data_IF_920909554119
#
_entry.id   IF_920909554119
#
_cell.length_a   1.000
_cell.length_b   1.000
_cell.length_c   1.000
_cell.angle_alpha   90.00
_cell.angle_beta   90.00
_cell.angle_gamma   90.00
#
_symmetry.space_group_name_H-M   'P 1'
#
loop_
_entity.id
_entity.type
_entity.pdbx_description
1 polymer ?
#
# COMPACT_ATOMS: atom_id res chain seq x y z
N UNK A 1 8.69 4.13 -18.75
CA UNK A 1 8.18 3.17 -17.75
C UNK A 1 9.27 2.49 -17.07
N UNK A 2 10.32 2.38 -18.21
CA UNK A 2 11.22 1.29 -17.31
C UNK A 2 12.07 2.08 -15.99
N UNK A 3 12.24 3.62 -16.24
CA UNK A 3 12.55 4.00 -14.58
C UNK A 3 11.50 3.71 -13.42
N UNK A 4 10.02 3.73 -13.91
CA UNK A 4 9.38 3.63 -13.02
C UNK A 4 9.32 2.12 -12.56
N UNK A 5 9.15 1.21 -13.32
CA UNK A 5 9.21 -0.23 -13.28
C UNK A 5 10.60 -0.37 -12.19
N UNK A 6 11.69 0.13 -12.57
CA UNK A 6 12.85 -0.33 -11.70
C UNK A 6 12.46 0.71 -10.17
N UNK A 7 12.44 1.62 -10.24
CA UNK A 7 11.69 2.50 -8.80
C UNK A 7 10.81 1.55 -7.82
N UNK A 8 9.43 1.10 -8.56
CA UNK A 8 9.10 -0.02 -8.10
C UNK A 8 9.77 -1.43 -7.67
N UNK A 9 10.65 -1.77 -8.01
CA UNK A 9 11.38 -2.89 -7.82
C UNK A 9 12.43 -2.20 -6.53
N UNK A 10 12.51 -1.12 -6.99
CA UNK A 10 13.83 -1.00 -5.87
C UNK A 10 12.82 -0.69 -4.23
N UNK A 11 11.75 -0.07 -4.00
CA UNK A 11 10.61 -0.30 -3.06
C UNK A 11 10.57 -1.64 -2.65
N UNK A 12 10.00 -2.34 -3.42
CA UNK A 12 10.20 -4.20 -2.78
C UNK A 12 11.46 -4.38 -2.70
N UNK A 13 12.72 -3.87 -2.96
CA UNK A 13 13.93 -4.90 -2.90
C UNK A 13 14.21 -4.32 -1.16
N UNK A 14 13.38 -2.70 -1.20
CA UNK A 14 14.10 -2.34 0.48
C UNK A 14 13.07 -2.57 1.53
N UNK A 15 11.72 -3.01 0.73
CA UNK A 15 10.93 -3.56 1.84
C UNK A 15 11.25 -5.13 2.05
N UNK A 16 12.64 -5.78 2.08
CA UNK A 16 12.87 -6.84 1.57
C UNK A 16 12.01 -8.30 0.98
N UNK A 17 11.23 -7.50 0.14
CA UNK A 17 10.17 -8.58 -0.36
C UNK A 17 10.80 -9.75 -1.06
N UNK A 18 10.84 -11.24 -0.55
CA UNK A 18 11.17 -12.35 -1.95
C UNK A 18 11.19 -12.11 -3.10
N UNK A 19 12.04 -12.58 -3.64
CA UNK A 19 12.20 -12.14 -5.26
C UNK A 19 10.96 -13.00 -5.76
N UNK A 20 10.18 -13.96 -5.75
CA UNK A 20 9.20 -14.68 -6.41
C UNK A 20 8.06 -14.38 -5.81
N UNK A 21 7.99 -13.42 -4.98
CA UNK A 21 7.04 -13.33 -3.77
C UNK A 21 5.32 -12.22 -4.67
N UNK A 22 6.00 -11.28 -5.75
CA UNK A 22 5.34 -10.42 -6.52
C UNK A 22 5.62 -10.43 -7.90
N UNK A 23 4.66 -10.05 -8.86
CA UNK A 23 4.94 -9.74 -10.08
C UNK A 23 4.20 -7.92 -10.34
N UNK A 24 5.33 -7.36 -11.26
CA UNK A 24 4.41 -6.17 -12.23
C UNK A 24 4.11 -7.20 -13.77
N UNK A 25 2.17 -6.72 -13.65
CA UNK A 25 1.59 -7.04 -14.64
C UNK A 25 1.70 -5.62 -15.58
N UNK A 26 1.69 -5.99 -16.91
CA UNK A 26 1.81 -4.77 -18.13
C UNK A 26 1.50 -4.55 -18.88
N UNK A 27 0.24 -4.10 -19.42
CA UNK A 27 -0.61 -4.22 -20.64
C UNK A 27 -0.37 -2.56 -21.37
N UNK A 28 -1.10 -2.50 -22.76
CA UNK A 28 -1.13 -1.03 -23.20
C UNK A 28 -2.37 -0.54 -23.79
N UNK A 29 -2.83 0.70 -23.35
CA UNK A 29 -4.17 1.30 -23.95
C UNK A 29 -4.32 1.03 -25.55
N UNK A 30 -3.24 1.39 -26.40
CA UNK A 30 -3.58 1.41 -27.96
C UNK A 30 -3.39 -0.02 -28.18
N UNK A 31 -3.00 -0.96 -27.60
CA UNK A 31 -2.88 -2.56 -27.89
C UNK A 31 -4.78 -2.80 -27.50
N UNK A 32 -5.29 -2.32 -26.62
CA UNK A 32 -6.53 -2.67 -26.21
C UNK A 32 -7.58 -1.74 -27.24
N UNK A 33 -7.10 -0.63 -27.77
CA UNK A 33 -7.59 0.07 -29.08
C UNK A 33 -7.48 -0.55 -30.26
N UNK A 34 -6.12 -1.18 -30.86
CA UNK A 34 -6.22 -1.72 -31.91
C UNK A 34 -7.19 -2.72 -31.88
N UNK A 35 -7.01 -3.43 -30.50
CA UNK A 35 -8.09 -4.82 -30.51
C UNK A 35 -9.81 -4.34 -31.04
N UNK A 36 -10.39 -3.29 -30.19
CA UNK A 36 -11.58 -2.49 -30.55
C UNK A 36 -11.92 -2.46 -32.04
N UNK A 37 -10.73 -1.31 -32.67
CA UNK A 37 -10.64 -1.12 -34.24
C UNK A 37 -10.59 -2.36 -35.36
N UNK A 38 -10.08 -3.23 -34.72
CA UNK A 38 -9.76 -4.33 -35.62
C UNK A 38 -11.64 -5.65 -35.83
N UNK A 39 -11.70 -5.34 -34.34
CA UNK A 39 -13.20 -6.37 -33.92
C UNK A 39 -14.27 -5.33 -34.57
N UNK A 40 -13.91 -4.29 -35.25
CA UNK A 40 -15.07 -2.78 -35.28
C UNK A 40 -16.15 -2.99 -33.97
N UNK A 41 -15.32 -2.79 -32.86
CA UNK A 41 -16.45 -2.62 -31.64
C UNK A 41 -16.86 -1.40 -31.01
N UNK A 42 -18.08 -0.78 -31.13
CA UNK A 42 -18.83 0.76 -30.85
C UNK A 42 -18.27 1.14 -29.86
N UNK A 43 -17.96 2.35 -29.73
CA UNK A 43 -17.55 3.58 -28.95
C UNK A 43 -18.42 3.10 -27.49
N UNK A 44 -19.44 2.79 -27.67
CA UNK A 44 -20.07 2.63 -26.28
C UNK A 44 -20.21 1.01 -25.77
N UNK A 45 -19.08 0.41 -26.97
CA UNK A 45 -19.22 -0.88 -26.15
C UNK A 45 -17.98 -1.28 -25.82
N UNK A 46 -16.64 -0.49 -26.16
CA UNK A 46 -15.98 -0.67 -25.76
C UNK A 46 -15.54 -0.42 -24.42
N UNK A 47 -16.07 1.05 -23.70
CA UNK A 47 -16.29 1.11 -22.02
C UNK A 47 -16.78 -0.28 -21.30
N UNK A 48 -17.81 -1.11 -21.97
CA UNK A 48 -17.79 -2.45 -21.15
C UNK A 48 -17.08 -3.37 -21.00
N UNK A 49 -16.36 -3.47 -22.66
CA UNK A 49 -15.43 -4.36 -22.70
C UNK A 49 -14.32 -4.26 -21.90
N UNK A 50 -13.70 -2.81 -21.58
CA UNK A 50 -12.27 -2.34 -20.95
C UNK A 50 -13.48 -2.97 -19.67
N UNK A 51 -14.28 -2.55 -19.33
CA UNK A 51 -14.56 -3.11 -17.61
C UNK A 51 -14.37 -4.73 -17.23
N UNK A 52 -15.48 -5.04 -18.51
CA UNK A 52 -15.21 -6.81 -18.08
C UNK A 52 -13.69 -6.80 -18.27
N UNK A 53 -12.76 -6.93 -19.29
CA UNK A 53 -11.25 -7.15 -18.88
C UNK A 53 -10.98 -7.01 -17.92
N UNK A 54 -10.91 -5.50 -17.06
CA UNK A 54 -10.78 -5.09 -15.94
C UNK A 54 -10.84 -6.23 -14.84
N UNK A 55 -12.17 -6.88 -14.93
CA UNK A 55 -12.65 -7.73 -13.86
C UNK A 55 -12.37 -9.09 -14.18
N UNK A 56 -11.40 -9.82 -15.41
CA UNK A 56 -11.26 -10.85 -15.76
C UNK A 56 -11.41 -12.16 -14.82
N UNK A 57 -10.15 -11.37 -13.97
CA UNK A 57 -9.71 -12.38 -12.86
C UNK A 57 -10.35 -12.64 -12.01
N UNK A 58 -11.69 -11.35 -11.90
CA UNK A 58 -12.84 -12.26 -10.75
C UNK A 58 -13.80 -12.86 -11.10
N UNK A 59 -13.83 -13.49 -12.56
CA UNK A 59 -15.02 -13.96 -13.29
C UNK A 59 -14.51 -15.67 -13.20
N UNK A 60 -15.42 -16.03 -13.88
CA UNK A 60 -15.45 -17.55 -14.35
C UNK A 60 -15.41 -17.50 -15.60
N UNK A 61 -14.48 -18.38 -16.84
CA UNK A 61 -14.40 -18.23 -18.29
C UNK A 61 -16.23 -17.95 -18.74
N UNK A 62 -16.76 -19.05 -18.12
CA UNK A 62 -18.06 -19.06 -18.33
C UNK A 62 -18.82 -17.65 -18.16
N UNK A 63 -18.21 -17.15 -17.23
CA UNK A 63 -19.35 -15.72 -16.52
C UNK A 63 -18.78 -14.70 -17.76
N UNK A 64 -17.61 -14.58 -17.85
CA UNK A 64 -17.02 -14.11 -18.56
C UNK A 64 -17.49 -13.65 -19.85
N UNK A 65 -17.39 -15.27 -20.47
CA UNK A 65 -18.29 -15.15 -21.67
C UNK A 65 -19.49 -15.08 -22.28
N UNK A 66 -20.49 -14.81 -21.08
CA UNK A 66 -21.54 -14.55 -21.22
C UNK A 66 -21.88 -12.54 -21.17
N UNK A 67 -21.49 -12.48 -20.22
CA UNK A 67 -20.87 -11.13 -19.59
C UNK A 67 -20.86 -10.23 -21.28
N UNK A 68 -19.82 -10.84 -21.91
CA UNK A 68 -19.75 -10.24 -23.10
C UNK A 68 -21.05 -10.50 -23.60
N UNK A 69 -21.64 -11.09 -24.52
CA UNK A 69 -22.58 -12.05 -25.08
C UNK A 69 -23.72 -10.75 -24.43
N UNK A 70 -23.86 -10.56 -23.71
CA UNK A 70 -25.33 -9.82 -22.40
C UNK A 70 -24.97 -8.49 -22.75
N UNK A 71 -23.47 -7.52 -23.12
CA UNK A 71 -23.56 -6.25 -23.22
C UNK A 71 -23.32 -5.89 -24.34
N UNK A 72 -24.15 -6.63 -25.72
CA UNK A 72 -24.15 -7.20 -27.00
C UNK A 72 -23.15 -7.40 -28.13
N UNK A 73 -21.78 -7.79 -27.96
CA UNK A 73 -21.11 -8.72 -28.65
C UNK A 73 -21.73 -9.75 -29.28
N UNK A 74 -21.54 -9.43 -30.84
CA UNK A 74 -21.53 -10.92 -31.79
C UNK A 74 -20.66 -12.38 -30.99
N UNK A 75 -21.20 -13.29 -31.65
CA UNK A 75 -20.17 -14.27 -31.38
C UNK A 75 -18.63 -14.19 -31.73
N UNK A 76 -18.50 -13.99 -32.93
CA UNK A 76 -17.15 -13.86 -33.08
C UNK A 76 -16.16 -12.45 -32.75
N UNK A 77 -16.92 -11.53 -31.95
CA UNK A 77 -16.30 -10.75 -31.06
C UNK A 77 -16.29 -10.84 -29.84
N UNK A 78 -17.23 -11.98 -29.23
CA UNK A 78 -16.78 -12.47 -27.84
C UNK A 78 -15.52 -13.61 -28.22
N UNK A 79 -15.76 -14.39 -29.43
CA UNK A 79 -14.59 -15.07 -29.25
C UNK A 79 -13.20 -14.82 -29.18
N UNK A 80 -12.82 -13.31 -30.01
CA UNK A 80 -11.67 -12.44 -29.73
C UNK A 80 -11.22 -12.07 -29.16
N UNK A 81 -12.39 -11.10 -28.13
CA UNK A 81 -11.77 -10.53 -26.90
C UNK A 81 -11.82 -11.88 -25.94
N UNK A 82 -11.98 -12.97 -25.72
CA UNK A 82 -11.28 -14.43 -25.04
C UNK A 82 -9.83 -14.77 -25.52
N UNK A 83 -9.62 -14.58 -26.97
CA UNK A 83 -8.40 -14.88 -27.49
C UNK A 83 -7.62 -13.83 -27.26
N UNK A 84 -8.08 -12.34 -27.19
CA UNK A 84 -7.25 -11.58 -26.62
C UNK A 84 -6.81 -11.49 -24.98
N UNK A 85 -7.31 -12.22 -24.17
CA UNK A 85 -7.09 -12.74 -22.45
C UNK A 85 -5.55 -13.73 -22.86
N UNK A 86 -5.44 -14.13 -23.90
CA UNK A 86 -4.42 -15.21 -24.03
C UNK A 86 -3.12 -15.00 -24.98
N UNK A 87 -3.39 -13.45 -25.43
CA UNK A 87 -2.20 -13.27 -26.32
C UNK A 87 -0.51 -13.03 -25.61
N UNK A 88 0.07 -13.21 -26.06
CA UNK A 88 1.39 -13.17 -25.52
C UNK A 88 2.51 -12.19 -26.32
N UNK A 89 3.98 -12.46 -25.94
CA UNK A 89 4.78 -11.53 -26.57
C UNK A 89 4.76 -12.23 -28.23
N UNK A 90 4.94 -13.43 -28.33
CA UNK A 90 5.04 -14.02 -29.68
C UNK A 90 3.73 -12.90 -30.34
N UNK A 91 2.44 -13.30 -30.15
CA UNK A 91 1.50 -12.36 -30.57
C UNK A 91 1.39 -11.14 -30.56
N UNK A 92 2.11 -9.77 -30.07
CA UNK A 92 2.89 -8.85 -30.33
C UNK A 92 3.24 -8.79 -31.44
N UNK A 93 4.83 -9.38 -31.54
CA UNK A 93 5.62 -9.39 -32.49
C UNK A 93 4.95 -9.49 -34.37
N UNK A 94 3.95 -10.13 -34.16
CA UNK A 94 3.16 -10.15 -35.34
C UNK A 94 2.25 -9.40 -36.00
N UNK A 95 1.54 -8.30 -34.67
CA UNK A 95 1.16 -7.43 -35.23
C UNK A 95 1.46 -5.69 -34.68
N UNK A 96 3.16 -6.07 -34.45
CA UNK A 96 3.93 -4.86 -34.41
C UNK A 96 3.88 -3.62 -35.12
N UNK A 97 3.89 -3.79 -36.53
CA UNK A 97 3.65 -3.33 -37.58
C UNK A 97 2.26 -2.62 -37.71
N UNK A 98 1.25 -2.86 -37.59
CA UNK A 98 -0.10 -2.70 -37.28
C UNK A 98 -0.64 -1.92 -36.08
N UNK A 99 0.39 -2.22 -34.55
CA UNK A 99 0.00 -1.87 -33.56
C UNK A 99 0.90 -1.22 -32.87
N UNK A 100 0.82 0.39 -32.69
CA UNK A 100 1.67 0.80 -31.78
C UNK A 100 1.63 0.72 -30.40
N UNK A 101 0.54 0.01 -29.74
CA UNK A 101 0.66 -0.25 -28.29
C UNK A 101 1.36 -1.73 -28.26
N UNK A 102 1.37 -2.57 -29.68
CA UNK A 102 2.46 -4.13 -29.89
C UNK A 102 3.65 -3.31 -29.52
N UNK A 103 4.10 -2.50 -30.67
CA UNK A 103 5.62 -1.85 -30.81
C UNK A 103 6.02 -1.60 -29.20
N UNK A 104 5.46 -0.97 -28.84
CA UNK A 104 5.46 0.22 -27.13
C UNK A 104 5.71 -1.24 -26.46
N UNK A 105 4.91 -1.98 -26.31
CA UNK A 105 5.57 -3.49 -25.64
C UNK A 105 6.55 -4.03 -25.71
N UNK A 106 6.84 -4.73 -27.39
CA UNK A 106 8.09 -5.11 -27.69
C UNK A 106 9.45 -4.36 -27.12
N UNK A 107 9.59 -3.02 -27.30
CA UNK A 107 10.47 -2.06 -26.94
C UNK A 107 10.54 -2.35 -25.42
N UNK A 108 9.79 -1.71 -24.34
CA UNK A 108 9.34 -2.03 -23.18
C UNK A 108 10.36 -3.12 -22.80
N UNK A 109 9.90 -4.43 -23.25
CA UNK A 109 10.07 -5.70 -22.66
C UNK A 109 11.70 -5.91 -23.42
N UNK A 110 12.06 -5.47 -24.21
CA UNK A 110 13.56 -5.94 -24.57
C UNK A 110 14.50 -4.73 -24.31
N UNK A 111 13.85 -3.70 -23.45
CA UNK A 111 14.74 -3.30 -22.62
C UNK A 111 14.98 -3.41 -21.20
N UNK A 112 13.90 -4.16 -20.82
CA UNK A 112 13.88 -4.88 -19.48
C UNK A 112 14.66 -6.22 -19.67
N UNK A 113 14.61 -6.76 -20.58
CA UNK A 113 15.59 -8.05 -21.15
C UNK A 113 16.99 -7.60 -20.63
N UNK A 114 17.18 -6.66 -20.98
CA UNK A 114 18.52 -6.36 -21.52
C UNK A 114 19.21 -5.80 -19.84
N UNK A 115 18.28 -5.28 -18.96
CA UNK A 115 18.68 -4.72 -17.98
C UNK A 115 18.38 -6.12 -16.85
N UNK A 116 17.91 -7.17 -17.28
CA UNK A 116 18.05 -8.84 -16.24
C UNK A 116 16.29 -8.35 -15.48
N UNK A 117 15.66 -7.56 -15.78
CA UNK A 117 14.58 -7.78 -14.93
C UNK A 117 13.57 -8.37 -15.70
N UNK A 118 12.98 -9.24 -14.29
CA UNK A 118 12.24 -10.65 -14.76
C UNK A 118 10.98 -10.68 -13.78
N UNK A 119 10.85 -9.63 -12.90
CA UNK A 119 9.63 -9.56 -12.17
C UNK A 119 8.11 -9.23 -13.19
N UNK A 120 8.58 -8.50 -14.45
CA UNK A 120 7.70 -7.90 -15.15
C UNK A 120 6.82 -8.85 -16.40
N UNK A 121 5.98 -9.29 -16.53
CA UNK A 121 5.00 -9.61 -17.03
C UNK A 121 3.79 -9.08 -18.46
N UNK A 122 4.16 -9.44 -19.05
CA UNK A 122 2.65 -8.79 -20.10
C UNK A 122 1.50 -9.52 -19.88
N UNK A 123 0.18 -9.13 -19.39
CA UNK A 123 -1.01 -9.18 -19.35
C UNK A 123 -1.70 -8.24 -19.94
N UNK A 124 -2.72 -9.21 -21.53
CA UNK A 124 -3.55 -7.86 -22.05
C UNK A 124 -4.67 -7.38 -21.16
N UNK A 125 -5.10 -8.44 -20.40
CA UNK A 125 -6.43 -8.01 -19.51
C UNK A 125 -6.26 -6.83 -18.24
N UNK A 126 -5.23 -6.31 -18.27
CA UNK A 126 -4.83 -5.03 -17.45
C UNK A 126 -4.79 -3.59 -17.91
N UNK A 127 -6.76 -3.61 -17.85
CA UNK A 127 -6.72 -2.42 -18.72
C UNK A 127 -6.81 -0.93 -17.33
N UNK A 128 -6.77 -1.23 -16.05
CA UNK A 128 -7.15 0.04 -15.44
C UNK A 128 -8.75 1.09 -15.78
N UNK A 129 -9.16 0.74 -14.82
CA UNK A 129 -10.38 2.12 -14.58
C UNK A 129 -10.61 2.97 -14.46
N UNK A 130 -9.80 3.99 -15.06
CA UNK A 130 -9.28 5.12 -15.41
C UNK A 130 -9.34 5.79 -16.66
N UNK A 131 -9.75 6.25 -17.41
CA UNK A 131 -10.31 7.00 -18.33
C UNK A 131 -9.24 7.24 -18.93
N UNK A 132 -8.28 8.31 -17.91
CA UNK A 132 -7.25 8.98 -18.32
C UNK A 132 -5.22 8.53 -18.87
N UNK A 133 -5.71 7.32 -18.87
CA UNK A 133 -4.49 6.22 -19.17
C UNK A 133 -4.54 6.60 -20.34
N UNK A 134 -3.50 7.07 -21.43
CA UNK A 134 -2.89 6.54 -22.70
C UNK A 134 -2.17 5.72 -23.35
N UNK A 135 -1.67 4.92 -23.18
CA UNK A 135 -0.39 4.31 -23.32
C UNK A 135 0.33 2.92 -22.26
N UNK A 136 0.88 2.73 -21.43
CA UNK A 136 1.52 1.63 -21.26
C UNK A 136 0.81 1.83 -19.54
N UNK A 137 0.15 0.67 -19.14
CA UNK A 137 -0.47 0.32 -17.79
C UNK A 137 -0.11 -0.46 -16.86
N UNK A 138 0.58 -0.28 -15.85
CA UNK A 138 1.79 -1.75 -14.76
C UNK A 138 0.63 -1.23 -13.81
N UNK A 139 0.58 -2.65 -13.07
CA UNK A 139 -0.04 -3.10 -11.74
C UNK A 139 0.83 -4.30 -10.77
N UNK A 140 1.01 -3.86 -9.65
CA UNK A 140 2.16 -5.07 -9.31
C UNK A 140 0.93 -5.66 -8.47
N UNK A 141 1.48 -7.16 -8.11
CA UNK A 141 0.18 -8.35 -7.52
C UNK A 141 1.50 -9.12 -6.65
N UNK A 142 1.16 -9.62 -5.52
CA UNK A 142 1.53 -10.38 -4.74
C UNK A 142 0.88 -12.03 -5.83
N UNK A 143 1.61 -12.84 -5.80
CA UNK A 143 1.73 -14.08 -6.55
C UNK A 143 1.53 -14.87 -5.32
N UNK A 144 1.21 -15.07 -4.46
CA UNK A 144 1.04 -16.02 -3.43
C UNK A 144 -0.65 -15.45 -2.96
N UNK A 145 -1.00 -14.56 -3.44
CA UNK A 145 -2.37 -14.72 -3.43
C UNK A 145 -2.97 -15.25 -3.75
N UNK A 146 -4.14 -16.11 -4.15
CA UNK A 146 -5.02 -16.88 -4.50
C UNK A 146 -6.23 -16.65 -4.71
N UNK A 147 -6.90 -15.96 -3.72
CA UNK A 147 -8.18 -15.33 -3.67
C UNK A 147 -8.07 -14.31 -3.95
N UNK A 148 -9.14 -13.57 -4.78
CA UNK A 148 -9.61 -11.96 -5.33
C UNK A 148 -8.16 -11.43 -5.10
N UNK A 149 -7.00 -11.22 -6.27
CA UNK A 149 -5.83 -10.84 -6.15
C UNK A 149 -6.08 -9.05 -6.04
N UNK A 150 -5.69 -8.79 -5.68
CA UNK A 150 -5.60 -6.94 -5.35
C UNK A 150 -4.57 -6.35 -5.57
N UNK A 151 -4.10 -5.45 -6.73
CA UNK A 151 -3.22 -5.03 -6.99
C UNK A 151 -2.47 -4.14 -5.86
N UNK A 152 -1.03 -4.03 -5.12
CA UNK A 152 -0.52 -3.45 -4.19
C UNK A 152 -0.37 -1.33 -4.70
N UNK A 153 0.27 -1.67 -6.47
CA UNK A 153 -0.10 -0.53 -6.70
C UNK A 153 -0.40 -0.97 -8.18
N UNK A 154 -0.79 0.09 -9.03
CA UNK A 154 -1.09 0.86 -10.07
C UNK A 154 -0.67 1.84 -10.81
N UNK A 155 -0.49 1.85 -12.00
CA UNK A 155 -0.28 3.33 -12.77
C UNK A 155 0.07 2.86 -14.46
N UNK A 156 0.24 4.04 -14.79
CA UNK A 156 0.76 3.99 -16.28
C UNK A 156 0.67 5.33 -17.03
N UNK A 157 0.80 5.85 -18.06
CA UNK A 157 1.34 6.09 -19.21
C UNK A 157 -0.89 7.24 -18.83
N UNK A 158 -0.02 8.78 -18.97
CA UNK A 158 -1.26 9.59 -19.03
C UNK A 158 -1.23 11.22 -19.31
N UNK A 159 -0.56 10.94 -21.28
CA UNK A 159 -0.01 12.34 -21.54
C UNK A 159 -0.93 13.46 -21.98
N UNK A 160 -2.22 12.97 -21.57
CA UNK A 160 -3.15 13.89 -22.24
C UNK A 160 -4.24 14.51 -20.74
N UNK A 161 -3.35 13.95 -19.68
CA UNK A 161 -4.35 14.79 -18.72
C UNK A 161 -4.35 15.99 -18.17
N UNK A 162 -3.54 16.79 -18.79
CA UNK A 162 -3.60 18.12 -18.63
C UNK A 162 -4.28 18.96 -19.64
N UNK A 163 -4.63 18.22 -20.89
CA UNK A 163 -6.14 18.65 -21.53
C UNK A 163 -7.37 19.31 -21.06
N UNK A 164 -7.60 18.17 -20.21
CA UNK A 164 -8.96 18.48 -19.39
C UNK A 164 -9.26 19.53 -18.40
N UNK A 165 -7.98 20.44 -18.29
CA UNK A 165 -7.77 21.46 -17.77
C UNK A 165 -7.69 22.92 -18.62
N UNK A 166 -7.83 22.70 -20.00
CA UNK A 166 -7.15 23.09 -21.21
C UNK A 166 -5.91 23.80 -20.90
N UNK A 167 -4.64 23.19 -20.67
CA UNK A 167 -3.32 23.17 -20.41
C UNK A 167 -2.91 22.42 -21.55
N UNK A 168 -1.50 22.73 -22.21
CA UNK A 168 -0.34 21.90 -23.35
C UNK A 168 -0.52 20.50 -22.78
N UNK A 169 -0.54 19.80 -23.93
CA UNK A 169 -0.04 17.80 -23.47
C UNK A 169 1.48 18.01 -22.69
N UNK A 170 1.73 17.03 -21.83
CA UNK A 170 2.70 16.61 -20.95
C UNK A 170 2.62 15.30 -20.88
N UNK A 171 3.42 14.48 -21.34
CA UNK A 171 3.76 13.45 -21.59
C UNK A 171 3.97 13.54 -19.82
N UNK A 172 2.86 12.46 -19.36
CA UNK A 172 3.36 11.37 -17.56
C UNK A 172 3.17 10.81 -17.72
N UNK A 173 4.12 9.74 -16.41
CA UNK A 173 3.68 8.43 -16.03
C UNK A 173 3.82 8.19 -14.35
N UNK A 174 3.24 8.05 -13.93
CA UNK A 174 2.74 7.55 -12.52
C UNK A 174 2.39 6.26 -11.74
N UNK A 175 2.52 6.31 -10.62
CA UNK A 175 1.85 5.18 -10.22
C UNK A 175 1.53 6.08 -8.14
N UNK A 176 0.25 4.78 -8.13
CA UNK A 176 -0.45 5.05 -6.85
C UNK A 176 -0.04 3.69 -5.80
N UNK A 177 0.60 3.89 -4.97
CA UNK A 177 0.88 2.67 -4.13
C UNK A 177 -0.23 2.34 -2.88
N UNK A 178 -0.90 1.49 -2.53
CA UNK A 178 -1.51 0.98 -1.63
C UNK A 178 -1.25 0.71 -0.72
N UNK A 179 -1.17 1.28 0.22
CA UNK A 179 -0.84 1.19 2.27
C UNK A 179 -1.36 -0.22 2.69
N UNK A 180 -2.97 -0.64 2.82
CA UNK A 180 -3.24 -1.26 3.18
C UNK A 180 -2.88 -2.71 2.58
N UNK A 181 -2.70 -2.70 1.00
CA UNK A 181 -2.25 -3.82 0.30
C UNK A 181 -0.86 -4.22 0.57
N UNK A 182 0.27 -2.83 0.85
CA UNK A 182 1.42 -3.25 1.27
C UNK A 182 1.70 -4.21 2.84
N UNK A 183 0.77 -3.60 3.66
CA UNK A 183 0.97 -4.15 4.52
C UNK A 183 0.48 -5.11 4.72
N UNK A 184 -0.70 -5.92 3.95
CA UNK A 184 -0.96 -6.99 3.96
C UNK A 184 -0.04 -8.12 3.50
N UNK A 185 0.55 -7.41 2.66
CA UNK A 185 1.88 -8.40 1.80
C UNK A 185 2.95 -8.46 3.04
N UNK A 186 3.45 -7.35 3.61
CA UNK A 186 4.19 -7.55 4.60
C UNK A 186 4.44 -8.51 5.62
N UNK A 187 2.57 -8.55 6.32
CA UNK A 187 2.51 -8.82 7.48
C UNK A 187 2.83 -10.81 7.08
N UNK A 188 1.93 -10.94 5.66
CA UNK A 188 1.79 -12.54 5.23
C UNK A 188 3.15 -12.59 5.13
N UNK A 189 4.39 -12.08 4.66
CA UNK A 189 5.99 -12.63 4.40
C UNK A 189 6.70 -12.48 6.12
N UNK A 190 5.83 -12.12 6.66
CA UNK A 190 6.54 -11.59 8.07
C UNK A 190 7.61 -10.46 8.06
N UNK A 191 7.23 -9.52 7.49
CA UNK A 191 8.42 -8.71 7.00
C UNK A 191 8.22 -6.97 7.40
N UNK A 192 7.11 -7.09 8.12
CA UNK A 192 6.66 -5.65 9.31
C UNK A 192 7.90 -5.54 10.42
N UNK A 193 8.18 -3.98 10.42
CA UNK A 193 9.03 -4.00 11.50
C UNK A 193 8.50 -4.22 12.99
N UNK A 194 9.43 -4.45 13.47
CA UNK A 194 8.86 -4.74 15.33
C UNK A 194 8.59 -3.47 15.37
N UNK A 195 7.71 -2.91 16.01
CA UNK A 195 7.60 -1.50 16.45
C UNK A 195 7.97 -1.14 17.47
N UNK A 196 8.66 -0.80 17.70
CA UNK A 196 9.42 -0.04 19.01
C UNK A 196 8.84 1.41 19.48
N UNK A 197 7.89 1.38 20.58
CA UNK A 197 7.69 2.84 21.25
C UNK A 197 8.45 3.23 21.36
N UNK A 198 8.97 4.69 21.16
CA UNK A 198 10.06 5.48 21.96
C UNK A 198 9.11 5.92 23.09
N UNK A 199 8.12 6.09 23.36
CA UNK A 199 7.59 5.98 24.87
C UNK A 199 8.93 5.66 26.03
N UNK A 200 9.24 6.41 26.96
CA UNK A 200 10.05 6.07 27.83
C UNK A 200 8.91 6.19 29.47
N UNK A 201 8.59 6.64 29.48
CA UNK A 201 7.31 7.06 30.59
C UNK A 201 5.59 7.17 30.14
N UNK A 202 4.83 6.50 31.35
CA UNK A 202 3.53 6.43 31.13
C UNK A 202 3.25 7.04 32.31
N UNK A 203 2.88 8.49 32.24
CA UNK A 203 2.41 8.85 33.42
C UNK A 203 0.62 8.73 33.99
N UNK A 204 0.47 7.77 35.11
CA UNK A 204 -1.15 7.73 35.12
C UNK A 204 -2.06 8.58 35.97
N UNK A 205 -3.35 8.74 35.48
CA UNK A 205 -4.14 9.50 35.67
C UNK A 205 -5.03 8.97 36.89
N UNK A 206 -5.36 8.80 37.88
CA UNK A 206 -6.05 8.09 38.36
C UNK A 206 -7.62 8.96 38.68
N UNK A 207 -7.08 10.60 39.78
CA UNK A 207 -8.80 11.05 40.03
C UNK A 207 -8.56 12.25 39.11
N UNK A 208 -9.37 13.19 38.64
CA UNK A 208 -9.51 14.69 38.16
C UNK A 208 -8.36 15.58 39.28
N UNK A 209 -8.93 15.41 40.32
CA UNK A 209 -8.32 16.55 40.93
C UNK A 209 -6.51 16.08 41.47
N UNK A 210 -6.13 15.54 40.97
CA UNK A 210 -4.55 14.92 40.48
C UNK A 210 -4.38 15.38 38.75
N UNK A 211 -5.05 15.72 37.88
CA UNK A 211 -5.17 16.50 36.70
C UNK A 211 -3.39 17.36 36.77
N UNK A 212 -3.57 18.42 37.29
CA UNK A 212 -2.71 19.16 37.11
C UNK A 212 -1.33 18.54 38.04
N UNK A 213 -0.87 17.98 39.11
CA UNK A 213 0.19 17.46 39.38
C UNK A 213 0.68 16.58 38.48
N UNK A 214 0.09 15.69 38.07
CA UNK A 214 0.32 14.74 36.70
C UNK A 214 0.58 15.26 35.86
N UNK A 215 0.31 16.40 35.31
CA UNK A 215 0.39 17.15 34.25
C UNK A 215 1.95 18.23 34.18
N UNK A 216 2.23 18.54 35.71
CA UNK A 216 3.55 19.26 35.67
C UNK A 216 4.52 17.94 35.69
N UNK A 217 4.44 16.94 36.54
CA UNK A 217 5.31 15.66 36.24
C UNK A 217 5.84 15.21 34.79
N UNK A 218 4.25 15.31 34.02
CA UNK A 218 5.07 14.94 32.40
C UNK A 218 5.43 16.06 31.86
N UNK A 219 5.06 17.31 32.15
CA UNK A 219 5.75 18.75 31.45
C UNK A 219 7.23 18.20 32.04
N UNK A 220 7.54 18.04 33.17
CA UNK A 220 9.03 18.02 33.86
C UNK A 220 9.62 17.17 33.07
N UNK A 221 9.14 15.95 32.65
CA UNK A 221 9.79 14.95 32.30
C UNK A 221 9.86 15.22 30.37
N UNK A 222 9.31 15.86 29.55
CA UNK A 222 9.45 15.94 28.46
C UNK A 222 10.26 17.50 28.26
N UNK A 223 10.36 18.57 29.07
CA UNK A 223 11.34 19.44 28.81
C UNK A 223 12.73 18.65 29.57
N UNK A 224 13.18 17.93 30.25
CA UNK A 224 14.38 16.56 30.57
C UNK A 224 14.35 15.76 29.02
N UNK A 225 14.18 15.84 28.16
CA UNK A 225 13.76 15.52 26.49
C UNK A 225 13.45 13.50 27.02
N UNK A 226 12.60 13.46 27.78
CA UNK A 226 11.98 12.21 28.16
C UNK A 226 10.87 11.77 27.83
N UNK A 227 10.38 10.87 26.66
CA UNK A 227 9.49 10.57 25.80
C UNK A 227 8.57 10.14 26.74
N UNK A 228 7.47 10.99 26.82
CA UNK A 228 6.61 10.66 27.94
C UNK A 228 4.99 10.98 27.61
N UNK A 229 4.07 10.13 27.81
CA UNK A 229 2.85 10.06 27.69
C UNK A 229 1.87 10.13 28.59
N UNK A 230 0.94 11.13 28.63
CA UNK A 230 0.24 11.12 30.45
C UNK A 230 -1.43 10.43 30.07
N UNK A 231 -1.83 10.26 30.51
CA UNK A 231 -3.62 9.35 30.39
C UNK A 231 -4.17 10.69 31.11
N UNK A 232 -5.29 10.90 29.92
CA UNK A 232 -5.90 12.75 30.02
C UNK A 232 -6.98 12.64 30.67
N UNK A 233 -7.32 11.41 31.12
CA UNK A 233 -8.52 10.95 31.73
C UNK A 233 -8.57 9.82 32.63
N UNK A 234 -9.13 10.22 33.81
CA UNK A 234 -9.11 9.11 35.03
C UNK A 234 -9.23 7.87 34.51
N UNK A 235 -8.73 6.81 34.99
CA UNK A 235 -9.08 5.57 34.18
C UNK A 235 -8.06 4.28 36.02
N UNK A 236 -8.76 3.47 36.24
CA UNK A 236 -8.24 2.42 36.65
C UNK A 236 -6.60 2.27 36.94
N UNK A 237 -5.64 2.50 37.74
CA UNK A 237 -4.30 1.79 37.98
C UNK A 237 -4.11 0.88 36.67
N UNK A 238 -4.68 -0.46 37.32
CA UNK A 238 -4.49 -1.60 36.40
C UNK A 238 -4.99 -2.01 35.04
N UNK A 239 -6.06 -1.07 34.93
CA UNK A 239 -5.81 -0.75 32.86
C UNK A 239 -4.82 0.38 32.44
N UNK A 240 -4.42 0.74 32.99
CA UNK A 240 -3.32 1.83 32.92
C UNK A 240 -1.72 1.61 32.36
N UNK A 241 -1.87 0.24 33.68
CA UNK A 241 -0.33 -0.69 33.88
C UNK A 241 -0.45 -1.85 32.57
N UNK A 242 -1.95 -1.98 32.03
CA UNK A 242 -1.96 -2.81 30.81
C UNK A 242 -1.44 -2.35 29.84
N UNK A 243 -2.12 -1.03 29.46
CA UNK A 243 -1.79 -0.29 28.41
C UNK A 243 -0.34 0.29 28.39
N UNK A 244 0.15 0.14 29.51
CA UNK A 244 1.61 0.69 29.62
C UNK A 244 2.63 -0.71 28.94
N UNK A 245 2.29 -1.87 29.53
CA UNK A 245 2.56 -3.01 29.46
C UNK A 245 2.35 -3.73 27.87
N UNK A 246 1.06 -3.49 27.21
CA UNK A 246 0.74 -3.55 25.63
C UNK A 246 1.89 -2.75 24.89
N UNK A 247 1.73 -1.42 25.27
CA UNK A 247 3.29 -0.51 24.73
C UNK A 247 4.37 -0.68 24.56
N UNK A 248 5.24 -1.79 25.76
CA UNK A 248 6.67 -1.72 26.22
C UNK A 248 7.06 -0.81 26.61
N UNK A 249 6.39 0.14 26.93
CA UNK A 249 6.49 0.84 27.94
C UNK A 249 7.38 1.08 29.23
N UNK A 250 8.48 1.20 29.37
CA UNK A 250 9.85 0.52 30.26
C UNK A 250 9.18 1.37 31.49
N UNK A 251 8.89 2.68 31.56
CA UNK A 251 8.43 3.40 33.31
C UNK A 251 7.01 3.46 33.31
N UNK A 252 6.07 3.81 34.60
CA UNK A 252 5.10 4.11 34.91
C UNK A 252 5.52 4.80 35.86
N UNK A 253 4.85 6.62 35.91
CA UNK A 253 4.97 6.97 36.90
C UNK A 253 3.53 7.20 37.90
N UNK A 254 3.21 7.06 38.88
CA UNK A 254 1.92 6.43 39.48
C UNK A 254 2.39 8.24 40.92
N UNK A 255 0.98 8.92 40.77
CA UNK A 255 0.69 10.37 41.71
C UNK A 255 -0.58 9.78 41.87
N UNK A 256 -0.50 9.26 43.55
CA UNK A 256 -1.64 9.58 44.27
C UNK A 256 -1.45 10.83 45.16
N UNK A 257 -2.75 10.90 46.31
CA UNK A 257 -2.45 12.00 47.04
C UNK A 257 -1.89 12.32 48.33
N UNK A 258 -1.28 10.86 48.26
CA UNK A 258 -0.07 10.74 49.59
C UNK A 258 0.72 10.78 49.16
N UNK A 259 1.73 10.46 47.82
CA UNK A 259 2.56 10.59 47.04
C UNK A 259 2.92 12.10 46.75
N UNK A 260 2.03 13.21 46.50
CA UNK A 260 1.48 14.24 45.90
C UNK A 260 2.32 15.14 47.52
N UNK A 261 0.82 14.33 48.89
CA UNK A 261 1.65 15.61 50.39
C UNK A 261 3.11 14.98 50.68
N UNK A 262 3.90 14.14 49.93
CA UNK A 262 5.01 13.76 51.04
C UNK A 262 6.10 14.50 49.85
N UNK A 263 4.97 15.04 48.39
CA UNK A 263 6.45 15.72 47.81
C UNK A 263 7.30 14.42 46.79
N UNK A 264 6.42 13.49 46.73
CA UNK A 264 7.30 12.70 45.91
C UNK A 264 6.44 11.79 44.41
N UNK A 265 7.23 10.81 43.94
CA UNK A 265 6.50 10.30 42.63
C UNK A 265 6.85 8.53 43.16
N UNK A 266 5.84 7.69 42.71
CA UNK A 266 6.07 6.60 42.48
C UNK A 266 6.52 6.29 41.27
N UNK A 267 7.72 5.81 41.33
CA UNK A 267 8.17 5.46 39.77
C UNK A 267 8.60 4.10 39.47
N UNK A 268 7.80 3.26 38.55
CA UNK A 268 7.50 1.98 38.51
C UNK A 268 8.06 1.29 37.45
N UNK A 269 9.37 0.42 37.48
CA UNK A 269 10.02 -0.29 36.25
C UNK A 269 9.05 -1.21 36.11
N UNK A 270 8.04 -1.42 34.47
CA UNK A 270 7.48 -2.07 34.14
C UNK A 270 8.42 -3.69 33.78
N UNK A 271 9.73 -3.88 33.58
CA UNK A 271 10.19 -4.97 33.11
C UNK A 271 10.73 -5.68 34.21
N UNK A 272 10.97 -4.65 35.62
CA UNK A 272 11.27 -5.38 36.94
C UNK A 272 10.52 -6.09 37.83
N UNK A 273 9.42 -5.05 37.46
CA UNK A 273 7.72 -4.86 38.34
C UNK A 273 8.41 -3.80 39.63
N UNK A 274 9.79 -3.78 39.94
CA UNK A 274 9.86 -3.07 41.32
C UNK A 274 9.18 -1.72 40.87
N UNK A 275 8.85 -0.58 42.38
CA UNK A 275 8.66 0.71 42.59
C UNK A 275 9.26 1.27 43.36
N UNK A 276 9.83 2.35 43.30
CA UNK A 276 10.43 3.26 43.96
C UNK A 276 9.66 4.94 44.38
N UNK A 277 10.01 4.93 45.17
CA UNK A 277 9.32 6.60 45.99
C UNK A 277 10.79 7.71 45.99
N UNK A 278 10.62 8.32 44.74
CA UNK A 278 11.39 9.43 44.67
C UNK A 278 10.72 10.56 44.52
N UNK A 279 11.51 11.93 44.39
CA UNK A 279 11.52 13.14 44.24
C UNK A 279 11.14 13.06 42.46
N UNK A 280 10.68 13.90 41.86
CA UNK A 280 10.38 14.23 40.58
C UNK A 280 12.09 14.30 39.62
N UNK A 281 12.38 15.36 40.30
CA UNK A 281 14.01 15.66 39.58
C UNK A 281 15.15 14.34 39.71
N UNK A 282 14.74 13.31 40.49
CA UNK A 282 15.76 12.00 40.98
C UNK A 282 15.64 10.84 39.56
N UNK A 283 13.95 11.10 38.77
CA UNK A 283 13.64 10.46 38.74
C UNK A 283 14.48 10.46 37.20
N UNK A 284 14.62 11.52 36.68
CA UNK A 284 15.93 11.34 35.00
C UNK A 284 16.94 10.28 35.33
N UNK A 285 17.95 10.47 36.61
CA UNK A 285 18.90 9.24 36.41
C UNK A 285 18.67 8.24 36.74
N UNK A 286 17.13 7.68 37.29
CA UNK A 286 16.79 6.31 37.04
C UNK A 286 15.94 6.03 35.59
N UNK A 287 15.33 6.42 34.84
CA UNK A 287 14.92 6.89 33.05
C UNK A 287 16.01 6.53 32.36
N UNK A 288 17.09 7.08 32.39
CA UNK A 288 18.26 7.11 31.20
C UNK A 288 18.67 6.05 32.12
#
# INVERSE_FOLDING_TARGET
EVEIIQFALDVMKELNAPKNSFEIKVSNRYLLDYLFDTLQISKELRVKVARALDNYLKMSANDFKEYLAEIGLNNTQVSQVIEYTKWDIQKLDKIKDESIGAQQLIELFSKLKALSISNVVFCPYIVRGLAYYTGTVIELYDIGQKDTPRAMFGGGRYDNLLEIFNENKIPAFGLGWGDITTFDFLKKYNLLPEYKSDIKVFVSLMDSSLYIPTAEVATYLRDNNINTVMQITPVKLSKQLQVANSKNIPWVVILGEDELKRGVIQLKDMNSGKSFLIKKEDSIQKIV
#
